data_IF_371368519696
#
_entry.id   IF_371368519696
#
_cell.length_a   1.000
_cell.length_b   1.000
_cell.length_c   1.000
_cell.angle_alpha   90.00
_cell.angle_beta   90.00
_cell.angle_gamma   90.00
#
_symmetry.space_group_name_H-M   'P 1'
#
loop_
_entity.id
_entity.type
_entity.pdbx_description
1 polymer ?
#
# COMPACT_ATOMS: atom_id res chain seq x y z
N UNK A 1 -22.32 5.96 2.88
CA UNK A 1 -22.26 5.18 2.19
C UNK A 1 -22.37 3.28 2.43
N UNK A 2 -23.60 2.52 2.50
CA UNK A 2 -23.19 1.06 2.83
C UNK A 2 -22.26 0.23 2.30
N UNK A 3 -21.29 0.25 2.93
CA UNK A 3 -20.51 -0.41 2.95
C UNK A 3 -20.53 -1.96 2.53
N UNK A 4 -21.47 -2.46 3.39
CA UNK A 4 -21.75 -3.66 3.36
C UNK A 4 -22.00 -4.43 1.92
N UNK A 5 -22.99 -3.40 1.47
CA UNK A 5 -23.83 -3.76 0.17
C UNK A 5 -22.73 -3.50 -0.55
N UNK A 6 -21.94 -2.53 -0.75
CA UNK A 6 -20.93 -2.30 -1.56
C UNK A 6 -19.96 -3.20 -2.10
N UNK A 7 -19.19 -3.94 -0.70
CA UNK A 7 -18.71 -4.87 -0.29
C UNK A 7 -19.00 -6.10 -1.44
N UNK A 8 -20.17 -6.35 -1.09
CA UNK A 8 -20.95 -7.82 -1.49
C UNK A 8 -21.55 -7.75 -2.92
N UNK A 9 -21.57 -6.25 -3.30
CA UNK A 9 -21.84 -6.30 -4.85
C UNK A 9 -20.41 -6.39 -5.65
N UNK A 10 -19.37 -5.54 -4.77
CA UNK A 10 -17.90 -5.84 -5.42
C UNK A 10 -17.45 -6.90 -5.30
N UNK A 11 -17.63 -8.23 -4.71
CA UNK A 11 -17.21 -9.74 -4.56
C UNK A 11 -17.35 -10.09 -6.23
N UNK A 12 -18.91 -9.52 -7.21
CA UNK A 12 -19.04 -10.26 -8.83
C UNK A 12 -18.36 -8.90 -9.19
N UNK A 13 -16.94 -10.06 -9.91
CA UNK A 13 -16.21 -9.06 -11.02
C UNK A 13 -16.81 -7.89 -11.98
N UNK A 14 -18.25 -8.44 -12.85
CA UNK A 14 -18.65 -7.84 -13.30
C UNK A 14 -19.46 -6.00 -12.92
N UNK A 15 -19.21 -6.07 -11.20
CA UNK A 15 -20.46 -4.55 -10.94
C UNK A 15 -19.28 -4.19 -10.47
N UNK A 16 -18.01 -4.29 -11.07
CA UNK A 16 -17.05 -3.32 -10.31
C UNK A 16 -16.48 -2.22 -11.54
N UNK A 17 -16.72 -2.48 -12.16
CA UNK A 17 -16.69 -1.64 -12.92
C UNK A 17 -18.07 0.08 -13.06
N UNK A 18 -19.32 -0.59 -12.94
CA UNK A 18 -20.25 -0.25 -12.45
C UNK A 18 -19.80 0.80 -10.85
N UNK A 19 -19.55 0.33 -9.47
CA UNK A 19 -18.65 0.63 -8.48
C UNK A 19 -17.98 1.70 -9.26
N UNK A 20 -16.90 1.62 -9.67
CA UNK A 20 -15.76 2.08 -10.01
C UNK A 20 -16.44 3.58 -10.74
N UNK A 21 -17.09 3.57 -11.73
CA UNK A 21 -18.15 4.52 -12.56
C UNK A 21 -18.79 5.30 -11.63
N UNK A 22 -19.53 4.59 -10.61
CA UNK A 22 -20.17 5.19 -9.36
C UNK A 22 -19.31 6.00 -8.32
N UNK A 23 -18.42 6.48 -8.65
CA UNK A 23 -17.38 7.39 -7.61
C UNK A 23 -17.15 6.49 -6.65
N UNK A 24 -17.44 5.17 -6.08
CA UNK A 24 -17.06 4.59 -5.66
C UNK A 24 -15.15 4.43 -4.64
N UNK A 25 -14.41 4.59 -5.53
CA UNK A 25 -13.18 4.95 -5.23
C UNK A 25 -13.10 6.66 -4.37
N UNK A 26 -13.05 7.37 -4.47
CA UNK A 26 -12.98 8.68 -3.81
C UNK A 26 -13.83 8.58 -2.45
N UNK A 27 -15.03 7.95 -2.81
CA UNK A 27 -15.99 8.02 -1.20
C UNK A 27 -15.22 7.18 -0.20
N UNK A 28 -14.98 5.90 -0.55
CA UNK A 28 -14.22 4.74 0.12
C UNK A 28 -12.87 5.59 0.35
N UNK A 29 -11.97 6.41 0.36
CA UNK A 29 -11.13 7.05 0.87
C UNK A 29 -11.11 8.41 1.86
N UNK A 30 -12.07 8.69 1.36
CA UNK A 30 -12.96 9.98 2.16
C UNK A 30 -13.05 9.70 3.37
N UNK A 31 -13.90 8.32 3.65
CA UNK A 31 -14.91 7.71 4.51
C UNK A 31 -13.97 6.63 5.25
N UNK A 32 -12.86 5.99 4.54
CA UNK A 32 -12.44 5.19 5.32
C UNK A 32 -12.07 5.47 7.44
N UNK A 33 -11.82 6.73 7.20
CA UNK A 33 -11.04 7.12 8.70
C UNK A 33 -12.48 6.84 9.68
N UNK A 34 -13.66 7.05 9.10
CA UNK A 34 -14.72 7.58 10.05
C UNK A 34 -15.20 5.81 10.26
N UNK A 35 -14.48 4.78 9.83
CA UNK A 35 -15.36 3.19 9.61
C UNK A 35 -14.90 2.53 11.01
N UNK A 36 -15.91 1.58 12.03
CA UNK A 36 -15.32 0.62 12.75
C UNK A 36 -14.14 0.01 12.35
N UNK A 37 -13.77 -0.83 13.02
CA UNK A 37 -12.53 -2.05 12.51
C UNK A 37 -13.55 -3.21 12.19
N UNK A 38 -14.72 -3.24 11.59
CA UNK A 38 -15.74 -4.68 11.01
C UNK A 38 -15.45 -3.89 9.66
N UNK A 39 -16.36 -2.77 9.25
CA UNK A 39 -16.70 -1.37 8.37
C UNK A 39 -15.18 -1.76 7.21
N UNK A 40 -14.18 -0.86 8.11
CA UNK A 40 -12.75 -0.88 7.93
C UNK A 40 -11.93 -1.82 7.11
N UNK A 41 -12.57 -3.18 7.56
CA UNK A 41 -12.09 -4.49 6.70
C UNK A 41 -12.41 -4.46 5.54
N UNK A 42 -14.36 -4.33 5.05
CA UNK A 42 -14.83 -4.23 4.33
C UNK A 42 -14.40 -3.33 3.21
N UNK A 43 -14.33 -2.47 3.36
CA UNK A 43 -13.30 -1.17 3.08
C UNK A 43 -12.31 -1.52 2.33
N UNK A 44 -11.51 -2.04 2.99
CA UNK A 44 -9.84 -2.08 2.46
C UNK A 44 -9.91 -3.51 1.58
N UNK A 45 -11.04 -4.35 1.91
CA UNK A 45 -11.45 -5.57 0.94
C UNK A 45 -11.63 -4.91 -0.45
N UNK A 46 -12.73 -4.02 -0.51
CA UNK A 46 -13.15 -4.04 -1.65
C UNK A 46 -12.52 -2.85 -2.68
N UNK A 47 -11.57 -1.98 -1.94
CA UNK A 47 -10.31 -1.36 -2.40
C UNK A 47 -9.69 -2.18 -3.30
N UNK A 48 -8.76 -3.59 -2.43
CA UNK A 48 -8.10 -3.97 -3.03
C UNK A 48 -8.59 -4.97 -4.28
N UNK A 49 -10.27 -4.96 -4.34
CA UNK A 49 -10.57 -5.65 -5.48
C UNK A 49 -10.77 -5.13 -6.59
N UNK A 50 -10.86 -3.88 -6.31
CA UNK A 50 -10.98 -2.64 -7.19
C UNK A 50 -9.69 -1.92 -7.76
N UNK A 51 -8.96 -2.05 -7.29
CA UNK A 51 -6.90 -2.11 -7.64
C UNK A 51 -7.16 -3.24 -8.63
N UNK A 52 -7.78 -4.10 -8.94
CA UNK A 52 -7.09 -5.32 -9.70
C UNK A 52 -7.72 -4.86 -11.15
N UNK A 53 -9.14 -4.16 -10.86
CA UNK A 53 -9.11 -3.56 -12.55
C UNK A 53 -8.71 -2.32 -13.03
N UNK A 54 -8.20 -2.40 -13.91
CA UNK A 54 -7.28 -1.35 -14.69
C UNK A 54 -7.82 0.21 -14.12
N UNK A 55 -9.13 0.13 -14.56
CA UNK A 55 -9.92 1.78 -14.14
C UNK A 55 -9.91 2.10 -12.66
N UNK A 56 -10.56 0.92 -12.02
CA UNK A 56 -9.85 1.29 -10.90
C UNK A 56 -8.97 1.27 -9.67
N UNK A 57 -7.72 1.02 -10.50
CA UNK A 57 -6.24 1.52 -9.84
C UNK A 57 -5.71 2.46 -10.48
N UNK A 58 -6.28 3.06 -11.54
CA UNK A 58 -6.05 4.41 -12.17
C UNK A 58 -6.86 5.08 -11.12
N UNK A 59 -7.92 5.54 -10.72
CA UNK A 59 -8.37 5.97 -10.21
C UNK A 59 -8.52 6.40 -8.66
N UNK A 60 -7.77 5.13 -8.17
CA UNK A 60 -7.16 5.42 -6.67
C UNK A 60 -6.05 5.85 -6.77
N UNK A 61 -5.28 5.66 -8.02
CA UNK A 61 -4.12 6.10 -7.71
C UNK A 61 -3.82 7.60 -7.99
N UNK A 62 -4.97 8.58 -8.83
CA UNK A 62 -4.86 9.54 -8.98
C UNK A 62 -5.85 10.32 -7.73
N UNK A 63 -6.03 9.79 -6.88
CA UNK A 63 -6.53 10.40 -5.67
C UNK A 63 -4.84 10.39 -4.61
N UNK A 64 -4.97 11.80 -4.19
CA UNK A 64 -3.85 11.90 -3.45
C UNK A 64 -3.59 11.28 -2.23
N UNK A 65 -4.55 11.10 -1.59
CA UNK A 65 -4.48 10.43 0.17
C UNK A 65 -4.43 8.82 -0.16
N UNK A 66 -4.58 8.50 -1.29
CA UNK A 66 -4.99 6.28 -1.17
C UNK A 66 -3.74 6.26 -0.84
N UNK A 67 -2.58 6.11 -1.52
CA UNK A 67 -1.31 5.59 -0.67
C UNK A 67 -1.13 6.25 0.69
N UNK A 68 -0.92 7.53 1.07
CA UNK A 68 -0.94 7.84 2.68
C UNK A 68 -1.35 6.78 3.66
N UNK A 69 -3.31 6.49 3.13
CA UNK A 69 -4.27 6.19 3.89
C UNK A 69 -4.02 4.88 4.24
N UNK A 70 -3.33 4.08 2.61
CA UNK A 70 -2.98 2.83 2.52
C UNK A 70 -2.28 2.37 3.91
N UNK A 71 -0.93 2.85 3.54
CA UNK A 71 0.45 2.94 4.46
C UNK A 71 0.17 3.11 6.08
N UNK A 72 -1.01 4.25 6.38
CA UNK A 72 -0.70 4.43 7.90
C UNK A 72 -1.83 3.23 8.44
N UNK A 73 -2.91 2.42 7.44
CA UNK A 73 -3.51 1.33 7.98
C UNK A 73 -2.68 0.19 7.93
N UNK A 74 -1.76 0.34 7.56
CA UNK A 74 -0.92 -1.20 7.80
C UNK A 74 -0.49 -1.74 9.56
N UNK A 75 -0.83 -2.49 10.45
CA UNK A 75 -0.75 -3.29 11.37
C UNK A 75 -1.58 -2.36 11.85
N UNK A 76 -2.56 -1.60 11.97
CA UNK A 76 -3.32 -0.46 13.04
C UNK A 76 -4.85 -1.24 13.04
N UNK A 77 -5.43 -2.43 12.31
CA UNK A 77 -7.14 -2.52 11.90
C UNK A 77 -6.79 -3.93 12.63
N UNK A 78 -6.56 -4.52 11.95
CA UNK A 78 -6.84 -6.15 11.94
C UNK A 78 -5.24 -6.72 11.14
N UNK A 79 -5.60 -8.51 10.71
CA UNK A 79 -4.46 -9.04 9.93
C UNK A 79 -4.89 -8.72 8.78
N UNK A 80 -6.51 -9.05 9.02
CA UNK A 80 -7.11 -8.89 7.38
C UNK A 80 -7.07 -7.41 6.93
N UNK A 81 -7.39 -6.50 7.51
CA UNK A 81 -7.32 -5.29 7.19
C UNK A 81 -5.72 -4.78 6.33
N UNK A 82 -4.86 -5.50 7.63
CA UNK A 82 -3.22 -5.21 6.53
C UNK A 82 -3.02 -6.02 5.22
N UNK A 83 -3.78 -7.09 5.35
CA UNK A 83 -3.25 -8.42 4.33
C UNK A 83 -4.07 -7.55 2.73
N UNK A 84 -5.38 -7.05 3.27
CA UNK A 84 -5.90 -5.86 1.90
C UNK A 84 -5.44 -4.70 1.81
N UNK A 85 -4.30 -4.10 2.72
CA UNK A 85 -4.07 -2.45 2.49
C UNK A 85 -3.15 -2.87 1.80
N UNK A 86 -2.03 -4.25 1.99
CA UNK A 86 -0.89 -4.23 1.33
C UNK A 86 -1.32 -5.32 0.01
N UNK A 87 -2.06 -5.43 -0.32
CA UNK A 87 -2.69 -6.06 -1.71
C UNK A 87 -3.46 -4.69 -2.93
N UNK A 88 -3.80 -3.52 -2.02
CA UNK A 88 -4.28 -2.61 -2.41
C UNK A 88 -2.66 -1.48 -3.02
N UNK A 89 -1.91 -1.48 -2.35
CA UNK A 89 -0.64 -0.78 -2.39
C UNK A 89 0.45 -1.94 -3.64
N UNK A 90 0.32 -3.27 -3.07
CA UNK A 90 1.13 -3.93 -4.11
C UNK A 90 0.39 -3.34 -5.82
N UNK A 91 -0.97 -3.72 -6.04
CA UNK A 91 -1.58 -3.11 -7.46
C UNK A 91 -1.02 -1.72 -7.78
N UNK A 92 -1.51 -0.85 -6.63
CA UNK A 92 -0.90 1.03 -7.21
C UNK A 92 0.75 1.01 -7.87
N UNK A 93 1.50 0.57 -6.64
CA UNK A 93 2.81 0.43 -6.93
C UNK A 93 3.72 -0.38 -8.07
N UNK A 94 3.10 -1.29 -8.58
CA UNK A 94 3.49 -1.80 -9.56
C UNK A 94 2.98 -1.18 -11.27
N UNK A 95 1.66 -0.46 -11.10
CA UNK A 95 1.69 0.41 -11.99
C UNK A 95 2.00 2.13 -11.98
N UNK A 96 2.67 2.32 -10.95
CA UNK A 96 2.47 3.84 -11.08
C UNK A 96 3.84 3.95 -9.96
N UNK A 97 4.95 4.58 -10.77
CA UNK A 97 6.51 5.01 -9.71
C UNK A 97 6.00 5.92 -8.60
N UNK A 98 5.00 7.14 -9.29
CA UNK A 98 4.62 7.95 -8.57
C UNK A 98 3.71 7.54 -7.30
N UNK A 99 3.32 6.44 -6.55
CA UNK A 99 2.81 5.67 -6.09
C UNK A 99 3.84 4.44 -5.14
N UNK A 100 4.82 4.41 -5.84
CA UNK A 100 5.85 3.93 -5.12
C UNK A 100 6.67 5.31 -3.90
N UNK A 101 6.83 6.26 -4.68
CA UNK A 101 7.49 7.66 -4.24
C UNK A 101 6.64 8.05 -3.07
N UNK A 102 5.19 8.12 -3.10
CA UNK A 102 4.66 8.26 -2.43
C UNK A 102 4.46 6.79 -1.03
N UNK A 103 4.33 6.06 -1.49
CA UNK A 103 4.33 5.23 -0.21
C UNK A 103 5.49 5.27 0.69
N UNK A 104 6.81 5.36 -0.65
CA UNK A 104 7.93 5.17 0.40
C UNK A 104 8.34 6.93 1.30
N UNK A 105 7.63 7.92 1.32
CA UNK A 105 7.65 9.27 1.58
C UNK A 105 6.87 8.84 2.80
N UNK A 106 5.83 7.98 2.69
CA UNK A 106 4.64 7.57 3.94
C UNK A 106 5.40 6.46 4.90
N UNK A 107 6.64 6.36 4.50
CA UNK A 107 7.32 5.46 5.02
C UNK A 107 6.88 4.02 5.21
N UNK A 108 6.43 3.06 4.51
CA UNK A 108 5.85 2.31 3.82
C UNK A 108 7.18 1.02 4.11
N UNK A 109 8.24 1.10 4.04
CA UNK A 109 9.67 0.20 4.05
C UNK A 109 9.10 0.12 5.45
N UNK A 110 9.21 0.51 6.71
CA UNK A 110 9.63 0.58 8.28
C UNK A 110 8.16 -0.29 8.43
N UNK A 111 6.76 -0.31 7.92
CA UNK A 111 5.73 -0.72 8.31
C UNK A 111 5.86 -2.39 7.87
N UNK A 112 6.44 -2.41 6.54
CA UNK A 112 6.38 -3.69 5.66
C UNK A 112 7.39 -5.03 6.31
N UNK A 113 8.44 -4.29 6.97
CA UNK A 113 9.79 -4.80 7.45
C UNK A 113 9.06 -5.43 8.84
N UNK A 114 8.19 -4.33 9.74
CA UNK A 114 7.58 -4.85 11.23
C UNK A 114 6.58 -6.15 10.39
N UNK A 115 5.52 -5.68 9.56
CA UNK A 115 4.87 -6.48 8.87
C UNK A 115 5.52 -8.01 8.82
N UNK A 116 7.16 -8.40 8.32
CA UNK A 116 7.03 -9.67 8.13
C UNK A 116 7.66 -10.16 9.21
N UNK A 117 8.45 -9.50 10.11
CA UNK A 117 8.36 -10.40 11.40
C UNK A 117 7.33 -9.75 12.52
N UNK A 118 6.41 -9.33 12.13
CA UNK A 118 5.18 -9.68 12.92
C UNK A 118 4.59 -11.10 13.31
N UNK A 119 3.39 -11.73 13.64
CA UNK A 119 2.49 -12.54 13.74
C UNK A 119 1.06 -12.58 13.01
N UNK A 120 1.38 -11.37 11.92
CA UNK A 120 0.13 -11.55 11.20
C UNK A 120 -0.08 -12.58 10.21
N UNK A 121 -0.75 -12.70 9.13
CA UNK A 121 -1.17 -13.84 8.01
C UNK A 121 -0.24 -13.61 6.72
N UNK A 122 0.52 -15.40 6.80
CA UNK A 122 1.41 -15.46 6.24
C UNK A 122 1.17 -14.76 4.32
N UNK A 123 0.38 -14.85 3.88
CA UNK A 123 -0.43 -13.71 2.58
C UNK A 123 -0.42 -12.46 2.89
N UNK A 124 -0.34 -11.94 4.43
CA UNK A 124 0.10 -10.55 4.25
C UNK A 124 1.72 -10.32 4.72
N UNK A 125 2.18 -10.89 4.68
CA UNK A 125 3.60 -11.60 5.14
C UNK A 125 4.57 -11.44 3.52
N UNK A 126 3.97 -12.74 2.73
CA UNK A 126 4.19 -12.44 1.21
C UNK A 126 4.05 -11.30 0.55
N UNK A 127 2.22 -10.84 0.27
CA UNK A 127 2.47 -9.12 0.16
C UNK A 127 3.67 -8.28 0.06
N UNK A 128 4.04 -8.13 1.77
CA UNK A 128 4.85 -7.21 1.81
C UNK A 128 6.32 -7.74 1.92
N UNK A 129 6.87 -8.93 1.31
CA UNK A 129 7.95 -9.45 0.44
C UNK A 129 7.63 -8.85 -0.74
N UNK A 130 6.86 -8.71 -1.75
CA UNK A 130 6.77 -8.60 -2.93
C UNK A 130 6.60 -6.90 -3.06
N UNK A 131 6.24 -6.23 -2.01
CA UNK A 131 6.19 -4.65 -2.09
C UNK A 131 7.42 -4.48 -1.90
N UNK A 132 8.42 -4.98 -0.50
CA UNK A 132 9.45 -5.13 -0.68
C UNK A 132 10.86 -4.77 -1.92
N UNK A 133 10.19 -6.58 -2.60
CA UNK A 133 11.34 -5.79 -3.85
C UNK A 133 10.86 -5.42 -4.63
N UNK A 134 9.73 -4.47 -5.00
CA UNK A 134 9.19 -3.86 -5.91
C UNK A 134 9.86 -2.71 -5.72
N UNK A 135 10.01 -1.91 -4.39
CA UNK A 135 10.17 -0.82 -4.20
C UNK A 135 11.60 -0.45 -3.93
N UNK A 136 12.42 -1.77 -4.19
CA UNK A 136 14.35 -1.70 -3.90
C UNK A 136 14.43 -0.37 -4.41
N UNK A 137 14.25 0.11 -5.99
CA UNK A 137 15.02 0.93 -6.60
C UNK A 137 14.23 2.11 -6.12
N UNK A 138 13.70 2.18 -5.13
CA UNK A 138 12.98 4.12 -4.67
C UNK A 138 13.17 3.76 -3.17
N UNK A 139 14.23 2.96 -2.76
CA UNK A 139 14.38 2.92 -1.08
C UNK A 139 14.94 4.75 -0.93
N UNK A 140 14.66 5.09 0.02
CA UNK A 140 15.51 6.27 0.27
C UNK A 140 17.08 5.84 0.69
N UNK A 141 17.86 6.11 -0.30
CA UNK A 141 19.09 6.05 -0.26
C UNK A 141 19.65 6.67 1.26
N UNK A 142 20.02 5.64 1.80
CA UNK A 142 21.17 6.20 3.08
C UNK A 142 22.22 6.45 2.42
N UNK A 143 22.07 8.14 2.68
CA UNK A 143 23.50 8.44 2.38
C UNK A 143 24.48 8.42 3.30
N UNK A 144 25.22 6.86 3.39
CA UNK A 144 26.61 6.01 3.06
C UNK A 144 27.02 7.01 2.35
N UNK A 145 27.94 8.11 2.79
CA UNK A 145 28.43 9.22 2.05
C UNK A 145 30.01 8.07 2.10
N UNK A 146 30.31 7.57 0.38
CA UNK A 146 31.40 7.41 0.36
C UNK A 146 32.50 7.45 1.14
N UNK A 147 33.13 7.30 2.56
CA UNK A 147 34.42 7.86 2.70
C UNK A 147 35.43 6.92 2.10
N UNK A 148 35.60 6.99 1.33
CA UNK A 148 37.03 6.22 0.37
C UNK A 148 38.11 7.66 0.72
N UNK A 149 39.06 8.31 1.25
CA UNK A 149 39.82 9.12 1.80
C UNK A 149 40.40 9.02 3.02
N UNK A 150 41.16 7.85 3.08
CA UNK A 150 42.28 7.37 3.92
C UNK A 150 43.21 7.46 2.67
N UNK A 151 44.12 8.18 2.33
CA UNK A 151 45.24 8.51 1.65
C UNK A 151 46.37 7.59 2.72
N UNK A 152 46.50 6.88 2.10
CA UNK A 152 48.17 5.60 2.82
C UNK A 152 49.37 7.09 2.59
N UNK A 153 50.11 7.81 3.71
CA UNK A 153 50.85 8.02 3.74
C UNK A 153 52.14 6.89 3.98
N UNK A 154 52.68 6.49 2.51
CA UNK A 154 54.07 5.75 3.36
C UNK A 154 54.50 6.66 3.70
N UNK A 155 55.12 6.55 4.85
CA UNK A 155 56.66 6.85 5.55
C UNK A 155 57.64 6.51 5.42
N UNK A 156 58.24 6.50 3.90
CA UNK A 156 59.71 5.91 3.65
C UNK A 156 60.45 6.83 4.53
N UNK A 157 61.61 6.46 5.07
CA UNK A 157 62.75 6.90 6.05
C UNK A 157 62.49 6.53 7.54
#
# INVERSE_FOLDING_TARGET
>A
MGIKALFALCLVKQTRDKAISAGAPETLINTLADFEKCDSERALATIELLCRIPEGCAAFAAHALTVPLLVKTILKISDRATEYAAGALLSLCSESEQSQNDAVAAGIITQLLLLVQSECTDRAKRKAQLLLKLLRDSWPEDSVGNSDDFVCSEVVW
#
